data_IF_654537888927
#
_entry.id   IF_654537888927
#
_cell.length_a   1.000
_cell.length_b   1.000
_cell.length_c   1.000
_cell.angle_alpha   90.00
_cell.angle_beta   90.00
_cell.angle_gamma   90.00
#
_symmetry.space_group_name_H-M   'P 1'
#
loop_
_entity.id
_entity.type
_entity.pdbx_description
1 polymer ?
#
# COMPACT_ATOMS: atom_id res chain seq x y z
N UNK A 1 17.11 5.00 3.84
CA UNK A 1 16.72 3.97 3.09
C UNK A 1 15.28 3.42 2.83
N UNK A 2 14.19 3.72 3.19
CA UNK A 2 13.19 3.24 2.53
C UNK A 2 12.90 3.46 0.74
N UNK A 3 13.34 2.67 0.38
CA UNK A 3 13.22 2.19 -0.90
C UNK A 3 12.54 1.47 -1.08
N UNK A 4 11.19 1.65 -1.63
CA UNK A 4 10.46 0.76 -1.88
C UNK A 4 10.96 0.06 -3.53
N UNK A 5 10.78 -1.35 -3.04
CA UNK A 5 12.07 -2.44 -3.69
C UNK A 5 11.68 -2.07 -5.33
N UNK A 6 12.22 -2.02 -6.10
CA UNK A 6 12.12 -1.80 -7.45
C UNK A 6 11.23 -2.87 -7.92
N UNK A 7 11.01 -4.10 -7.29
CA UNK A 7 10.00 -4.93 -7.86
C UNK A 7 8.33 -4.23 -7.55
N UNK A 8 8.22 -3.49 -6.64
CA UNK A 8 7.22 -2.67 -6.55
C UNK A 8 6.91 -1.49 -7.10
N UNK A 9 7.91 -0.71 -7.49
CA UNK A 9 8.24 0.24 -8.53
C UNK A 9 7.74 -0.56 -9.91
N UNK A 10 8.14 -1.66 -10.03
CA UNK A 10 8.17 -2.07 -11.36
C UNK A 10 6.37 -2.96 -11.33
N UNK A 11 5.88 -3.15 -10.70
CA UNK A 11 4.59 -3.60 -10.49
C UNK A 11 3.73 -2.19 -10.42
N UNK A 12 3.72 -0.74 -10.06
CA UNK A 12 2.81 -0.01 -10.01
C UNK A 12 3.11 0.49 -11.13
N UNK A 13 4.23 0.44 -12.23
CA UNK A 13 4.15 1.61 -13.25
C UNK A 13 3.26 0.29 -14.48
N UNK A 14 3.83 -1.49 -13.97
CA UNK A 14 2.96 -2.19 -14.90
C UNK A 14 1.25 -1.95 -15.04
N UNK A 15 0.91 -1.64 -13.68
CA UNK A 15 -0.56 -1.24 -13.01
C UNK A 15 -0.81 -0.41 -13.63
N UNK A 16 -0.22 0.95 -13.59
CA UNK A 16 -0.50 2.29 -14.30
C UNK A 16 -0.74 2.43 -15.14
N UNK A 17 0.04 1.67 -16.28
CA UNK A 17 0.49 2.00 -17.57
C UNK A 17 -0.83 0.86 -18.14
N UNK A 18 -1.03 0.16 -17.53
CA UNK A 18 -2.39 -0.95 -17.90
C UNK A 18 -3.40 -0.24 -18.01
N UNK A 19 -3.51 -0.06 -16.49
CA UNK A 19 -5.06 1.05 -16.42
C UNK A 19 -5.04 2.24 -17.03
N UNK A 20 -4.19 3.42 -17.47
CA UNK A 20 -3.89 4.21 -18.49
C UNK A 20 -4.71 4.03 -19.68
N UNK A 21 -3.57 2.82 -20.17
CA UNK A 21 -4.37 2.40 -21.44
C UNK A 21 -5.75 1.87 -21.70
N UNK A 22 -6.40 1.26 -21.19
CA UNK A 22 -6.88 0.61 -20.82
C UNK A 22 -8.33 1.94 -20.37
N UNK A 23 -8.55 2.71 -19.64
CA UNK A 23 -8.88 4.11 -19.90
C UNK A 23 -9.06 4.70 -21.08
N UNK A 24 -8.13 5.20 -21.71
CA UNK A 24 -7.61 5.91 -22.95
C UNK A 24 -8.48 5.42 -24.02
N UNK A 25 -8.66 3.79 -23.73
CA UNK A 25 -9.38 2.65 -25.09
C UNK A 25 -10.56 2.97 -24.68
N UNK A 26 -10.98 3.01 -23.38
CA UNK A 26 -12.85 2.78 -23.18
C UNK A 26 -13.27 4.34 -23.61
N UNK A 27 -12.37 5.11 -23.58
CA UNK A 27 -13.14 6.64 -23.80
C UNK A 27 -13.39 6.85 -25.08
N UNK A 28 -12.19 6.09 -26.01
CA UNK A 28 -12.54 6.51 -27.42
C UNK A 28 -13.62 5.36 -28.16
N UNK A 29 -13.65 4.56 -27.24
CA UNK A 29 -14.98 3.32 -27.56
C UNK A 29 -16.45 3.93 -27.26
N UNK A 30 -16.06 4.80 -26.32
CA UNK A 30 -17.66 5.05 -25.83
C UNK A 30 -17.80 6.41 -26.64
N UNK A 31 -17.14 7.27 -26.71
CA UNK A 31 -17.65 8.58 -28.05
C UNK A 31 -17.99 7.77 -29.67
N UNK A 32 -17.17 6.66 -30.08
CA UNK A 32 -17.76 6.16 -31.43
C UNK A 32 -18.99 5.52 -31.18
N UNK A 33 -19.41 4.34 -29.98
CA UNK A 33 -20.78 4.50 -30.15
C UNK A 33 -21.74 4.92 -29.91
N UNK A 34 -21.60 6.20 -28.76
CA UNK A 34 -22.62 7.27 -28.80
C UNK A 34 -22.87 8.30 -29.88
N UNK A 35 -21.95 8.35 -30.83
CA UNK A 35 -21.82 8.97 -31.91
C UNK A 35 -23.09 8.13 -32.86
N UNK A 36 -23.00 6.35 -32.67
CA UNK A 36 -23.85 5.65 -33.64
C UNK A 36 -25.27 5.23 -33.15
N UNK A 37 -25.73 5.60 -31.62
CA UNK A 37 -26.85 5.22 -31.21
C UNK A 37 -27.33 6.30 -30.73
N UNK A 38 -28.86 6.53 -31.44
CA UNK A 38 -29.49 7.50 -31.51
C UNK A 38 -30.27 7.51 -30.02
N UNK A 39 -30.58 8.38 -28.80
CA UNK A 39 -31.05 9.21 -27.52
C UNK A 39 -31.86 8.26 -26.68
N UNK A 40 -33.08 7.89 -27.36
CA UNK A 40 -34.21 7.46 -26.62
C UNK A 40 -33.94 5.96 -26.34
N UNK A 41 -33.03 5.04 -26.68
CA UNK A 41 -33.26 3.87 -26.83
C UNK A 41 -32.60 3.04 -25.39
N UNK A 42 -31.27 3.98 -25.12
CA UNK A 42 -30.32 4.24 -24.27
C UNK A 42 -30.79 4.31 -22.48
N UNK A 43 -31.71 5.22 -22.70
CA UNK A 43 -32.39 5.73 -21.49
C UNK A 43 -32.74 5.02 -20.33
N UNK A 44 -33.37 3.51 -20.87
CA UNK A 44 -33.50 2.95 -20.12
C UNK A 44 -32.12 1.65 -19.45
N UNK A 45 -31.26 1.78 -20.13
CA UNK A 45 -30.10 0.78 -19.85
C UNK A 45 -28.94 1.49 -18.95
N UNK A 46 -28.99 3.34 -18.51
CA UNK A 46 -28.61 3.88 -18.19
C UNK A 46 -28.74 3.54 -16.43
N UNK A 47 -29.34 3.31 -15.87
CA UNK A 47 -29.38 2.71 -14.16
C UNK A 47 -28.86 1.04 -13.98
N UNK A 48 -28.80 0.32 -15.56
CA UNK A 48 -27.98 -1.34 -15.08
C UNK A 48 -26.60 -0.86 -15.47
N UNK A 49 -25.99 0.36 -16.26
CA UNK A 49 -24.95 0.36 -16.79
C UNK A 49 -24.04 1.22 -15.39
N UNK A 50 -24.76 2.34 -15.05
CA UNK A 50 -24.14 2.87 -13.75
C UNK A 50 -24.24 1.84 -12.22
N UNK A 51 -24.80 0.34 -12.11
CA UNK A 51 -24.53 -0.24 -10.76
C UNK A 51 -23.21 -0.97 -11.43
N UNK A 52 -22.95 -1.52 -12.76
CA UNK A 52 -21.52 -2.25 -12.93
C UNK A 52 -20.45 -1.50 -12.55
N UNK A 53 -20.63 0.18 -12.97
CA UNK A 53 -19.59 1.37 -12.59
C UNK A 53 -19.40 1.48 -11.36
N UNK A 54 -20.66 1.44 -10.44
CA UNK A 54 -20.23 1.55 -8.91
C UNK A 54 -19.83 0.52 -8.30
N UNK A 55 -19.74 -0.91 -9.00
CA UNK A 55 -19.24 -1.95 -8.50
C UNK A 55 -17.76 -2.05 -8.44
N UNK A 56 -17.34 -1.89 -9.80
CA UNK A 56 -16.33 -1.73 -9.90
C UNK A 56 -15.07 -0.75 -9.24
N UNK A 57 -16.14 0.65 -9.26
CA UNK A 57 -15.10 1.80 -8.41
C UNK A 57 -15.08 1.46 -6.99
N UNK A 58 -16.17 0.88 -6.58
CA UNK A 58 -15.84 0.42 -4.78
C UNK A 58 -15.04 -0.58 -4.88
N UNK A 59 -14.92 -1.83 -5.56
CA UNK A 59 -13.84 -2.20 -5.74
C UNK A 59 -12.44 -2.42 -6.12
N UNK A 60 -12.43 -1.10 -6.76
CA UNK A 60 -11.13 -0.61 -7.05
C UNK A 60 -10.30 0.27 -5.74
N UNK A 61 -11.54 0.75 -5.24
CA UNK A 61 -11.18 1.64 -3.61
C UNK A 61 -10.83 0.60 -2.44
N UNK A 62 -11.83 -0.09 -2.31
CA UNK A 62 -11.48 -1.15 -1.54
C UNK A 62 -9.96 -1.90 -1.70
N UNK A 63 -9.41 -2.51 -2.55
CA UNK A 63 -8.17 -2.53 -2.95
C UNK A 63 -7.22 -1.37 -2.97
N UNK A 64 -7.25 -0.23 -3.26
CA UNK A 64 -6.55 1.17 -2.63
C UNK A 64 -6.13 0.91 -1.29
N UNK A 65 -7.03 1.11 -0.75
CA UNK A 65 -7.38 1.17 0.72
C UNK A 65 -6.68 -0.09 1.51
N UNK A 66 -6.49 -1.04 0.88
CA UNK A 66 -6.46 -2.37 1.31
C UNK A 66 -4.84 -2.59 1.08
N UNK A 67 -4.42 -1.71 -0.12
CA UNK A 67 -2.62 -1.28 -0.33
C UNK A 67 -2.44 -0.25 0.65
N UNK A 68 -2.92 0.68 0.98
CA UNK A 68 -2.75 1.74 1.57
C UNK A 68 -2.33 1.67 3.03
N UNK A 69 -3.65 1.34 3.35
CA UNK A 69 -3.08 0.22 4.86
C UNK A 69 -2.67 -0.38 5.30
N UNK A 70 -2.54 -1.75 4.16
CA UNK A 70 -1.60 -2.79 4.65
C UNK A 70 -0.31 -2.02 4.49
N UNK A 71 0.35 -1.34 3.79
CA UNK A 71 1.99 -0.79 3.57
C UNK A 71 2.32 -0.14 4.81
N UNK A 72 0.98 0.95 5.47
CA UNK A 72 1.19 1.42 6.93
C UNK A 72 1.45 0.33 7.95
N UNK A 73 0.55 -0.71 8.00
CA UNK A 73 0.67 -1.48 8.66
C UNK A 73 2.09 -2.58 9.00
N UNK A 74 2.32 -3.26 7.53
CA UNK A 74 3.56 -3.88 7.30
C UNK A 74 4.17 -2.47 8.04
N UNK A 75 5.01 -1.38 7.79
CA UNK A 75 5.70 -0.85 8.50
C UNK A 75 5.56 -0.70 9.63
N UNK A 76 4.69 -0.72 10.32
CA UNK A 76 4.69 -0.52 11.66
C UNK A 76 4.96 -1.80 12.25
N UNK A 77 4.53 -3.06 11.94
CA UNK A 77 4.58 -4.45 12.22
C UNK A 77 6.25 -4.40 12.05
N UNK A 78 7.14 -3.89 11.01
CA UNK A 78 8.56 -4.59 11.07
C UNK A 78 8.89 -3.31 12.17
N UNK A 79 8.20 -2.44 12.81
CA UNK A 79 9.10 -1.54 13.74
C UNK A 79 8.68 -2.04 14.68
N UNK A 80 7.53 -3.27 15.22
CA UNK A 80 7.60 -3.45 16.72
C UNK A 80 8.21 -5.29 16.36
N UNK A 81 8.44 -5.34 15.27
CA UNK A 81 9.55 -6.28 15.10
C UNK A 81 10.99 -6.50 15.37
N UNK A 82 11.37 -5.36 14.97
CA UNK A 82 12.54 -4.50 15.74
C UNK A 82 12.45 -4.22 17.47
N UNK A 83 11.79 -4.00 17.98
CA UNK A 83 11.45 -3.39 19.18
C UNK A 83 11.61 -2.13 19.10
N UNK A 84 11.59 -1.30 17.97
CA UNK A 84 11.49 -0.24 17.36
C UNK A 84 10.43 0.88 17.52
N UNK A 85 10.84 2.16 18.22
CA UNK A 85 9.35 2.89 17.54
C UNK A 85 9.42 3.92 16.62
N UNK A 86 8.62 4.29 15.77
CA UNK A 86 9.08 5.17 14.48
C UNK A 86 9.96 6.25 14.81
N UNK A 87 9.68 7.05 15.77
CA UNK A 87 10.75 8.11 16.33
C UNK A 87 12.20 7.21 16.43
N UNK A 88 12.62 6.32 17.28
CA UNK A 88 13.33 5.45 17.53
C UNK A 88 14.03 4.84 16.49
N UNK A 89 13.79 4.18 15.37
CA UNK A 89 13.83 4.06 13.94
C UNK A 89 14.49 5.40 13.17
N UNK A 90 14.03 6.39 13.66
CA UNK A 90 15.50 7.58 12.28
C UNK A 90 16.57 7.73 13.18
N UNK A 91 16.36 7.85 14.67
CA UNK A 91 17.61 8.08 15.94
C UNK A 91 17.94 6.80 15.74
N UNK A 92 17.85 5.80 15.52
CA UNK A 92 19.10 4.14 15.66
C UNK A 92 19.54 4.44 14.03
N UNK A 93 19.36 5.04 13.08
CA UNK A 93 19.18 5.04 11.88
C UNK A 93 20.49 5.97 11.81
N UNK A 94 20.72 7.25 12.35
CA UNK A 94 21.37 8.09 12.52
C UNK A 94 22.46 7.59 13.25
N UNK A 95 22.32 7.10 14.55
CA UNK A 95 23.50 6.48 15.56
C UNK A 95 23.76 5.13 14.67
N UNK A 96 23.06 4.17 13.96
CA UNK A 96 24.09 2.90 13.33
C UNK A 96 25.12 3.86 12.24
N UNK A 97 24.63 4.99 11.50
CA UNK A 97 25.68 5.66 10.23
C UNK A 97 26.89 6.10 11.19
N UNK A 98 26.60 6.85 12.16
CA UNK A 98 27.58 7.58 13.45
C UNK A 98 28.53 6.29 14.00
N UNK A 99 28.37 5.43 14.43
CA UNK A 99 28.71 4.37 14.68
C UNK A 99 29.96 3.38 13.72
N UNK A 100 29.00 3.48 12.88
CA UNK A 100 29.79 2.86 11.85
C UNK A 100 30.97 3.63 11.13
N UNK A 101 31.42 4.94 11.25
CA UNK A 101 31.99 5.75 10.89
C UNK A 101 33.10 5.29 11.82
N UNK A 102 33.39 5.35 13.22
CA UNK A 102 33.85 4.93 14.35
C UNK A 102 34.00 3.25 14.62
N UNK A 103 33.54 2.75 13.61
CA UNK A 103 34.24 1.03 12.83
C UNK A 103 33.60 0.41 14.13
N UNK A 104 32.52 0.97 14.81
CA UNK A 104 31.20 0.29 15.70
C UNK A 104 30.13 -0.55 15.54
N UNK A 105 29.60 -1.84 15.63
CA UNK A 105 28.44 -1.77 15.31
C UNK A 105 27.70 -1.27 16.34
N UNK A 106 26.43 -0.84 16.19
CA UNK A 106 25.16 -0.33 16.79
C UNK A 106 23.89 -1.57 16.85
N UNK A 107 23.70 -1.95 18.47
CA UNK A 107 23.20 -2.86 18.16
C UNK A 107 21.82 -1.96 19.32
N UNK A 108 20.67 -2.23 18.34
CA UNK A 108 18.96 -1.97 19.31
C UNK A 108 19.10 -2.71 20.77
N UNK A 109 19.22 -2.07 22.01
CA UNK A 109 19.13 -2.53 23.34
C UNK A 109 18.08 -2.89 23.68
N UNK A 110 16.97 -2.78 23.23
CA UNK A 110 15.37 -3.03 23.23
C UNK A 110 14.76 -4.15 22.09
N UNK A 111 15.61 -4.70 21.78
CA UNK A 111 15.58 -5.76 20.51
C UNK A 111 15.62 -7.15 21.13
N UNK A 112 14.80 -7.63 21.56
CA UNK A 112 14.67 -8.96 22.19
C UNK A 112 14.30 -10.03 21.65
N UNK A 113 14.31 -10.08 20.04
CA UNK A 113 14.33 -10.67 18.92
C UNK A 113 12.20 -10.83 18.38
N UNK A 114 12.29 -11.02 17.91
CA UNK A 114 10.78 -10.69 16.44
C UNK A 114 9.61 -11.19 17.64
N UNK A 115 9.88 -12.79 17.97
CA UNK A 115 8.99 -13.32 18.93
C UNK A 115 8.36 -12.61 20.53
N UNK A 116 10.02 -12.17 20.77
CA UNK A 116 9.51 -11.67 22.06
C UNK A 116 9.09 -10.49 22.22
N UNK A 117 9.56 -9.46 21.00
CA UNK A 117 9.10 -8.07 20.68
C UNK A 117 7.90 -7.95 20.83
N UNK A 118 6.85 -8.98 19.92
CA UNK A 118 5.79 -9.08 19.62
C UNK A 118 5.06 -9.66 20.57
N UNK A 119 5.33 -10.26 21.71
CA UNK A 119 4.37 -10.75 22.66
C UNK A 119 4.74 -9.77 23.82
N UNK A 120 5.67 -8.78 24.01
CA UNK A 120 6.01 -7.52 24.71
C UNK A 120 4.83 -6.76 24.07
N UNK A 121 4.71 -6.22 23.12
CA UNK A 121 3.92 -5.38 22.66
C UNK A 121 2.54 -6.02 23.00
N UNK A 122 1.81 -6.77 22.50
CA UNK A 122 0.80 -7.61 23.01
C UNK A 122 0.14 -7.66 23.91
N UNK A 123 1.17 -7.24 25.08
CA UNK A 123 1.38 -7.89 26.41
C UNK A 123 1.18 -9.50 26.92
N UNK A 124 1.45 -10.34 26.01
CA UNK A 124 1.01 -12.26 25.75
C UNK A 124 1.95 -12.80 26.44
N UNK A 125 1.62 -13.06 27.66
CA UNK A 125 2.17 -13.75 28.66
C UNK A 125 2.86 -13.18 30.23
N UNK A 126 2.27 -11.66 30.49
CA UNK A 126 2.38 -11.11 31.79
C UNK A 126 1.74 -11.92 32.62
N UNK A 127 1.87 -12.85 33.24
CA UNK A 127 1.76 -13.50 34.53
C UNK A 127 1.90 -12.59 35.49
N UNK A 128 1.05 -12.12 36.75
CA UNK A 128 1.84 -11.47 37.64
C UNK A 128 0.99 -12.83 38.82
#
# INVERSE_FOLDING_TARGET
YNSISPVVVDFVKAVSSHIFYKSFKQEQNILQESLSSNSTSKVNEWPKTLYHSCIVYGALLCVAVLFVLGGLLAWHARLISKGETSIESHINKKETARLLKEGKIYENPYNYGIAKNWKIFLCIGYRR
#
